data_IF_176129451475
#
_entry.id   IF_176129451475
#
_cell.length_a   1.000
_cell.length_b   1.000
_cell.length_c   1.000
_cell.angle_alpha   90.00
_cell.angle_beta   90.00
_cell.angle_gamma   90.00
#
_symmetry.space_group_name_H-M   'P 1'
#
loop_
_entity.id
_entity.type
_entity.pdbx_description
1 polymer ?
#
# COMPACT_ATOMS: atom_id res chain seq x y z
N UNK A 1 6.73 6.18 -2.39
CA UNK A 1 6.23 5.23 -2.99
C UNK A 1 7.48 5.06 -4.57
N UNK A 2 7.33 3.62 -4.68
CA UNK A 2 8.37 3.02 -5.71
C UNK A 2 7.56 2.07 -6.20
N UNK A 3 7.65 2.54 -7.29
CA UNK A 3 7.23 1.93 -8.49
C UNK A 3 7.84 0.79 -9.31
N UNK A 4 8.04 -0.71 -9.67
CA UNK A 4 8.76 -1.62 -10.25
C UNK A 4 8.00 -2.33 -11.60
N UNK A 5 8.29 -1.59 -12.63
CA UNK A 5 7.99 -1.75 -13.55
C UNK A 5 8.28 -2.98 -14.33
N UNK A 6 9.07 -3.96 -13.59
CA UNK A 6 9.55 -5.34 -14.28
C UNK A 6 8.32 -6.34 -13.38
N UNK A 7 7.32 -5.98 -12.21
CA UNK A 7 6.90 -6.90 -11.68
C UNK A 7 5.43 -5.96 -11.74
N UNK A 8 5.63 -4.90 -12.36
CA UNK A 8 4.18 -3.89 -12.02
C UNK A 8 3.41 -3.94 -11.05
N UNK A 9 4.55 -3.36 -9.65
CA UNK A 9 4.45 -3.54 -8.19
C UNK A 9 4.70 -2.53 -7.72
N UNK A 10 3.52 -1.67 -6.81
CA UNK A 10 3.91 -0.61 -6.41
C UNK A 10 4.02 -0.46 -4.82
N UNK A 11 4.83 0.11 -4.43
CA UNK A 11 5.58 -0.02 -2.73
C UNK A 11 4.84 1.51 -2.27
N UNK A 12 3.74 1.52 -1.33
CA UNK A 12 3.84 2.96 -0.76
C UNK A 12 4.05 3.02 0.79
N UNK A 13 5.10 3.63 1.12
CA UNK A 13 5.47 3.67 2.65
C UNK A 13 4.37 4.26 3.29
N UNK A 14 3.78 4.68 3.81
CA UNK A 14 2.69 5.73 4.45
C UNK A 14 3.49 5.92 5.94
N UNK A 15 3.32 5.21 7.21
CA UNK A 15 4.01 5.31 8.41
C UNK A 15 5.50 4.96 8.80
N UNK A 16 6.00 5.52 9.82
CA UNK A 16 6.88 4.80 9.84
C UNK A 16 6.97 3.79 11.07
N UNK A 17 7.02 2.76 11.33
CA UNK A 17 7.20 1.60 12.53
C UNK A 17 7.80 0.00 12.09
N UNK A 18 7.39 -0.71 12.84
CA UNK A 18 7.34 -1.88 12.80
C UNK A 18 6.17 -2.87 12.31
N UNK A 19 5.67 -3.30 11.09
CA UNK A 19 4.77 -4.06 10.65
C UNK A 19 4.34 -5.01 11.52
N UNK A 20 3.67 -4.88 12.25
CA UNK A 20 3.16 -5.75 13.11
C UNK A 20 2.51 -7.39 12.54
N UNK A 21 1.33 -6.97 11.44
CA UNK A 21 0.34 -7.72 10.36
C UNK A 21 0.23 -7.19 9.29
N UNK A 22 -0.25 -7.98 8.03
CA UNK A 22 -0.25 -7.90 6.71
C UNK A 22 -1.81 -7.95 6.68
N UNK A 23 -2.79 -7.48 6.13
CA UNK A 23 -4.27 -7.73 5.73
C UNK A 23 -3.86 -7.79 4.21
N UNK A 24 -5.25 -8.37 3.49
CA UNK A 24 -4.58 -8.72 2.01
C UNK A 24 -5.96 -8.70 2.03
N UNK A 25 -6.23 -8.02 0.56
CA UNK A 25 -7.08 -7.90 -0.49
C UNK A 25 -7.25 -8.29 -1.67
N UNK A 26 -7.31 -9.28 -1.66
CA UNK A 26 -7.29 -10.02 -3.34
C UNK A 26 -8.10 -9.41 -3.85
N UNK A 27 -9.11 -9.03 -4.38
CA UNK A 27 -9.95 -8.36 -5.24
C UNK A 27 -9.13 -6.94 -5.77
N UNK A 28 -8.30 -6.72 -5.26
CA UNK A 28 -7.40 -5.41 -4.99
C UNK A 28 -6.15 -5.21 -5.63
N UNK A 29 -5.63 -6.48 -5.30
CA UNK A 29 -4.08 -7.15 -5.38
C UNK A 29 -3.36 -6.30 -4.90
N UNK A 30 -3.84 -6.32 -3.04
CA UNK A 30 -3.41 -5.38 -2.45
C UNK A 30 -2.66 -6.34 -0.94
N UNK A 31 -2.13 -5.63 -0.32
CA UNK A 31 -1.23 -6.29 0.92
C UNK A 31 -0.91 -4.47 1.25
N UNK A 32 -1.78 -4.84 3.13
CA UNK A 32 -1.69 -3.29 3.56
C UNK A 32 -1.06 -3.72 5.20
N UNK A 33 0.23 -3.07 4.86
CA UNK A 33 1.03 -3.67 6.32
C UNK A 33 0.30 -2.67 7.27
N UNK A 34 0.13 -3.11 8.78
CA UNK A 34 -0.36 -2.58 9.86
C UNK A 34 0.33 -2.29 11.08
N UNK A 35 0.16 -1.58 11.71
CA UNK A 35 1.33 -1.71 13.37
C UNK A 35 -0.06 -2.75 14.33
N UNK A 36 1.13 -2.60 15.56
CA UNK A 36 0.24 -3.65 16.60
C UNK A 36 -1.03 -2.55 17.08
N UNK A 37 -1.57 -2.03 16.64
CA UNK A 37 -2.44 -0.72 16.93
C UNK A 37 -3.03 -0.40 16.00
N UNK A 38 -3.30 -1.19 14.49
CA UNK A 38 -4.20 -1.42 13.70
C UNK A 38 -3.50 -0.27 12.78
N UNK A 39 -2.76 0.74 13.25
CA UNK A 39 -2.57 1.97 12.02
C UNK A 39 -1.53 1.32 10.54
N UNK A 40 -2.25 2.32 8.97
CA UNK A 40 -1.84 1.52 8.41
C UNK A 40 -0.18 2.10 7.96
N UNK A 41 0.70 1.43 7.81
CA UNK A 41 2.25 1.48 7.41
C UNK A 41 2.38 1.36 5.95
N UNK A 42 2.03 0.85 5.18
CA UNK A 42 2.14 1.17 3.69
C UNK A 42 1.32 -0.04 3.26
N UNK A 43 1.36 0.15 1.59
CA UNK A 43 0.48 -0.21 0.54
C UNK A 43 1.70 -1.09 -0.18
N UNK A 44 1.47 -2.78 -0.13
CA UNK A 44 2.07 -3.34 -1.52
C UNK A 44 1.23 -3.67 -2.45
N UNK A 45 1.34 -2.79 -3.42
CA UNK A 45 0.09 -3.01 -4.64
C UNK A 45 0.52 -4.07 -5.77
N UNK A 46 0.11 -5.43 -6.21
CA UNK A 46 0.28 -5.78 -7.34
C UNK A 46 -0.34 -5.61 -8.51
N UNK A 47 -0.12 -5.68 -9.69
CA UNK A 47 -0.63 -5.91 -10.96
C UNK A 47 -1.43 -3.65 -11.03
N UNK A 48 -0.56 -2.68 -10.43
CA UNK A 48 -0.03 -1.51 -10.01
C UNK A 48 -0.86 -0.76 -11.46
N UNK A 49 -0.74 -0.91 -12.23
CA UNK A 49 -0.92 -0.29 -13.84
C UNK A 49 -2.16 -0.29 -14.13
N UNK A 50 -3.11 -1.51 -13.36
CA UNK A 50 -4.86 -1.89 -13.45
C UNK A 50 -5.54 -1.57 -12.64
N UNK A 51 -4.90 -0.93 -11.24
CA UNK A 51 -5.57 -0.14 -10.04
C UNK A 51 -5.25 0.92 -9.80
N UNK A 52 -5.68 1.81 -10.87
CA UNK A 52 -5.04 3.43 -10.62
C UNK A 52 -6.37 4.35 -9.38
N UNK A 53 -7.23 3.24 -8.97
CA UNK A 53 -7.97 3.63 -7.26
C UNK A 53 -7.19 3.30 -6.36
N UNK A 54 -6.37 2.47 -6.64
CA UNK A 54 -5.69 2.49 -4.96
C UNK A 54 -5.17 2.96 -5.08
N UNK A 55 -4.02 3.54 -6.09
CA UNK A 55 -2.94 4.51 -5.82
C UNK A 55 -3.87 6.05 -5.79
N UNK A 56 -4.78 6.28 -6.48
CA UNK A 56 -5.05 7.43 -5.90
C UNK A 56 -5.55 7.87 -4.04
N UNK A 57 -6.08 6.38 -3.33
CA UNK A 57 -6.30 6.31 -2.55
C UNK A 57 -5.30 6.57 -1.64
N UNK A 58 -3.91 5.99 -1.98
CA UNK A 58 -2.62 5.62 -1.36
C UNK A 58 -2.21 7.48 -1.23
N UNK A 59 -2.26 8.01 -2.89
CA UNK A 59 -2.05 9.81 -2.68
C UNK A 59 -2.81 10.52 -1.24
N UNK A 60 -4.14 10.30 -1.66
CA UNK A 60 -4.70 10.85 -0.57
C UNK A 60 -4.61 10.72 1.12
N UNK A 61 -4.02 9.48 1.24
CA UNK A 61 -3.31 8.99 2.68
C UNK A 61 -2.30 9.60 2.54
N UNK A 62 -0.99 10.03 2.00
CA UNK A 62 -0.14 10.52 1.75
C UNK A 62 -0.65 12.35 2.03
N UNK A 63 -1.44 12.94 1.40
CA UNK A 63 -1.54 14.32 1.44
C UNK A 63 -1.74 14.32 2.85
N UNK A 64 -3.02 13.55 3.59
CA UNK A 64 -3.42 14.20 4.64
C UNK A 64 -2.17 14.14 6.23
N UNK A 65 -1.28 14.01 5.79
CA UNK A 65 0.09 14.08 7.02
C UNK A 65 0.33 15.33 7.19
#
# INVERSE_FOLDING_TARGET
MLYDPSTDSLYVTLGNGRVHDTVFDDERDLAIEIDANGKVLGYDLQHASRHPDVIAEAMILLQGR
#
